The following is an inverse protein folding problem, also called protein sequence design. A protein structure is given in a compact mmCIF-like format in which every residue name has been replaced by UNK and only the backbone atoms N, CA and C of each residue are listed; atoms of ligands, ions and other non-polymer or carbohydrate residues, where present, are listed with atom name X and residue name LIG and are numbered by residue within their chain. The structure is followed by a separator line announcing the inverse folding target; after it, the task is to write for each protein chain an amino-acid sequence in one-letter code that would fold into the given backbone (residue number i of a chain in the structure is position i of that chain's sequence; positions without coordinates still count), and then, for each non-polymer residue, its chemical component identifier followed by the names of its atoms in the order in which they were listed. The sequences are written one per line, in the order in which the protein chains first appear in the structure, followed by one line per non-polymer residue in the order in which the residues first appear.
data_IF_593240751898
#
_entry.id   IF_593240751898
#
_cell.length_a   1.000
_cell.length_b   1.000
_cell.length_c   1.000
_cell.angle_alpha   90.00
_cell.angle_beta   90.00
_cell.angle_gamma   90.00
#
_symmetry.space_group_name_H-M   'P 1'
#
loop_
_entity.id
_entity.type
_entity.pdbx_description
1 polymer ?
#
# COMPACT_ATOMS: atom_id res chain seq x y z
N UNK A 1 0.68 1.24 10.98
CA UNK A 1 -0.69 1.36 11.59
C UNK A 1 -1.09 3.03 11.64
N UNK A 2 -0.41 4.10 11.43
CA UNK A 2 -0.90 5.58 11.86
C UNK A 2 -1.96 5.44 10.72
N UNK A 3 -1.15 5.02 9.75
CA UNK A 3 -2.27 5.64 8.04
C UNK A 3 -3.50 5.23 8.28
N UNK A 4 -3.44 3.57 8.74
CA UNK A 4 -5.02 2.87 8.25
C UNK A 4 -5.71 3.77 9.70
N UNK A 5 -4.81 3.94 10.75
CA UNK A 5 -6.07 4.20 11.71
C UNK A 5 -6.76 6.03 11.55
N UNK A 6 -5.70 6.38 10.54
CA UNK A 6 -6.08 8.02 9.72
C UNK A 6 -7.10 7.83 8.91
N UNK A 7 -7.44 7.12 8.19
CA UNK A 7 -8.50 6.74 7.28
C UNK A 7 -9.56 6.27 8.24
N UNK A 8 -9.42 5.62 8.70
CA UNK A 8 -10.42 4.94 10.17
C UNK A 8 -10.85 6.00 10.57
N UNK A 9 -10.33 6.93 11.37
CA UNK A 9 -10.98 8.14 11.57
C UNK A 9 -11.39 8.87 10.48
N UNK A 10 -11.01 9.42 9.28
CA UNK A 10 -11.71 10.22 7.89
C UNK A 10 -12.99 9.24 8.01
N UNK A 11 -13.53 7.89 7.67
CA UNK A 11 -14.56 7.41 7.57
C UNK A 11 -15.45 7.64 8.72
N UNK A 12 -15.10 7.47 9.73
CA UNK A 12 -15.77 7.94 11.08
C UNK A 12 -16.20 8.95 11.75
N UNK A 13 -15.67 10.05 10.77
CA UNK A 13 -15.96 11.28 11.16
C UNK A 13 -16.62 11.82 9.96
N UNK A 14 -16.97 11.24 8.80
CA UNK A 14 -17.15 11.46 7.36
C UNK A 14 -16.05 13.37 6.86
N UNK A 15 -14.83 12.47 7.68
CA UNK A 15 -13.83 14.21 6.82
C UNK A 15 -12.85 13.05 5.84
N UNK A 16 -12.31 13.75 4.96
CA UNK A 16 -11.40 13.62 3.85
C UNK A 16 -10.13 13.50 3.89
N UNK A 17 -9.44 12.06 3.73
CA UNK A 17 -7.48 11.96 4.31
C UNK A 17 -7.18 12.93 3.66
N UNK A 18 -6.01 12.97 3.73
CA UNK A 18 -4.87 13.72 2.89
C UNK A 18 -4.71 13.54 1.55
N UNK A 19 -3.58 14.23 1.19
CA UNK A 19 -3.31 14.00 -0.25
C UNK A 19 -2.68 12.75 -0.71
N UNK A 20 -1.64 12.11 0.55
CA UNK A 20 -1.00 11.03 0.30
C UNK A 20 -2.23 9.93 0.17
N UNK A 21 -3.61 9.90 0.44
CA UNK A 21 -4.24 9.01 0.26
C UNK A 21 -5.24 9.11 -1.37
N UNK A 22 -5.69 10.50 -1.30
CA UNK A 22 -6.65 10.34 -2.35
C UNK A 22 -6.61 11.04 -4.07
N UNK A 23 -4.97 11.07 -4.04
CA UNK A 23 -4.20 11.52 -5.54
C UNK A 23 -4.22 10.11 -5.95
N UNK A 24 -4.46 10.06 -7.33
CA UNK A 24 -4.34 9.11 -8.32
C UNK A 24 -2.60 8.21 -8.00
N UNK A 25 -1.79 9.36 -7.61
CA UNK A 25 -0.38 8.70 -7.33
C UNK A 25 -0.60 7.94 -6.17
N UNK A 26 -1.55 8.73 -5.11
CA UNK A 26 -0.54 8.46 -3.77
C UNK A 26 0.16 7.77 -3.17
N UNK A 27 -0.23 6.22 -3.77
CA UNK A 27 0.97 5.30 -3.67
C UNK A 27 2.29 5.01 -4.05
N UNK A 28 2.70 6.65 -4.30
CA UNK A 28 4.01 6.92 -4.64
C UNK A 28 4.55 8.09 -4.04
N UNK A 29 3.44 8.92 -2.94
CA UNK A 29 3.98 9.97 -2.96
C UNK A 29 3.74 9.79 -0.99
N UNK A 30 3.27 8.94 -0.80
CA UNK A 30 3.54 8.22 0.57
C UNK A 30 4.75 7.90 0.89
N UNK A 31 5.37 7.46 2.43
CA UNK A 31 6.76 7.21 2.45
C UNK A 31 7.48 6.16 2.05
N UNK A 32 6.29 5.56 2.35
CA UNK A 32 6.82 3.67 2.14
C UNK A 32 6.54 3.66 0.04
N UNK A 33 6.07 4.69 -0.59
CA UNK A 33 6.43 4.61 -1.64
C UNK A 33 7.98 5.41 -2.46
N UNK A 34 8.28 6.80 -1.04
CA UNK A 34 9.30 7.12 -1.21
C UNK A 34 10.66 6.25 -1.20
N UNK A 35 10.34 5.10 -0.49
CA UNK A 35 10.85 4.26 0.43
C UNK A 35 11.69 2.90 -1.01
N UNK A 36 10.43 2.51 -1.54
CA UNK A 36 9.61 1.52 -2.51
C UNK A 36 11.03 2.09 -3.77
N UNK A 37 10.98 3.33 -4.18
CA UNK A 37 11.61 3.94 -5.06
C UNK A 37 13.05 4.02 -5.12
N UNK A 38 13.68 4.38 -4.04
CA UNK A 38 14.61 4.67 -3.31
C UNK A 38 15.81 3.50 -3.54
N UNK A 39 15.13 1.95 -3.28
CA UNK A 39 15.41 0.89 -3.19
C UNK A 39 14.79 0.15 -4.63
N UNK A 40 14.39 0.58 -5.38
CA UNK A 40 14.05 -0.62 -6.20
C UNK A 40 15.36 -1.34 -7.29
N UNK A 41 16.40 -0.43 -7.01
CA UNK A 41 17.75 -1.25 -7.81
C UNK A 41 17.68 -2.78 -7.47
N UNK A 42 17.65 -2.54 -5.51
CA UNK A 42 18.06 -3.71 -4.63
C UNK A 42 17.00 -4.99 -5.13
N UNK A 43 15.59 -4.15 -4.80
CA UNK A 43 14.41 -5.33 -5.16
C UNK A 43 14.83 -6.17 -6.39
N UNK A 44 14.93 -5.44 -6.94
CA UNK A 44 15.01 -5.74 -8.92
C UNK A 44 16.03 -7.14 -8.70
N UNK A 45 17.57 -6.60 -8.46
CA UNK A 45 18.43 -7.57 -8.14
C UNK A 45 18.10 -8.64 -7.73
N UNK A 46 17.16 -8.83 -6.51
CA UNK A 46 16.73 -9.87 -5.85
C UNK A 46 15.87 -10.82 -6.26
N UNK A 47 14.92 -10.31 -6.83
CA UNK A 47 13.44 -10.72 -7.55
C UNK A 47 12.93 -9.39 -8.46
N UNK A 48 13.29 -9.69 -9.45
CA UNK A 48 12.28 -8.77 -10.54
C UNK A 48 10.83 -8.54 -10.23
N UNK A 49 10.33 -9.64 -10.89
CA UNK A 49 8.80 -10.11 -10.87
C UNK A 49 7.66 -9.64 -9.28
N UNK A 50 8.97 -10.27 -8.36
CA UNK A 50 8.12 -9.64 -6.56
C UNK A 50 8.57 -8.00 -6.34
N UNK A 51 9.59 -7.58 -7.05
CA UNK A 51 9.84 -5.92 -7.20
C UNK A 51 8.20 -5.49 -7.73
N UNK A 52 7.79 -5.76 -9.41
CA UNK A 52 6.71 -5.67 -9.75
C UNK A 52 5.90 -5.85 -9.01
N UNK A 53 5.14 -6.88 -8.53
CA UNK A 53 4.30 -7.68 -7.71
C UNK A 53 4.21 -6.59 -6.55
N UNK A 54 5.19 -6.29 -5.80
CA UNK A 54 5.00 -5.82 -4.41
C UNK A 54 4.11 -4.01 -5.01
N UNK A 55 4.93 -3.59 -6.49
CA UNK A 55 4.39 -2.13 -6.54
C UNK A 55 2.60 -2.28 -6.50
N UNK A 56 2.53 -3.28 -7.90
CA UNK A 56 1.23 -3.75 -7.91
C UNK A 56 0.12 -3.25 -6.92
N UNK A 57 0.74 -4.52 -6.04
CA UNK A 57 0.02 -4.89 -4.64
C UNK A 57 -0.22 -3.37 -3.65
N UNK A 58 1.12 -2.47 -3.73
CA UNK A 58 0.99 -1.15 -2.95
C UNK A 58 -0.08 -0.15 -3.84
N UNK A 59 -0.14 -0.33 -4.69
CA UNK A 59 -0.93 0.87 -5.54
C UNK A 59 -2.47 0.19 -5.91
N UNK A 60 -3.09 -1.64 -5.46
CA UNK A 60 -4.04 -1.97 -5.17
C UNK A 60 -4.56 -1.23 -4.01
N UNK A 61 -3.58 -1.27 -3.11
CA UNK A 61 -3.79 -0.75 -1.42
C UNK A 61 -4.41 0.61 -1.21
N UNK A 62 -3.66 1.25 -2.17
CA UNK A 62 -4.21 3.01 -2.29
C UNK A 62 -5.61 3.07 -3.12
N UNK A 63 -5.87 2.11 -4.04
CA UNK A 63 -6.62 2.40 -4.63
C UNK A 63 -7.55 2.25 -4.17
N UNK A 64 -8.05 1.16 -3.21
CA UNK A 64 -9.34 0.07 -2.63
C UNK A 64 -9.32 1.26 -1.74
N UNK A 65 -8.54 2.09 -0.59
CA UNK A 65 -8.51 3.04 -0.05
C UNK A 65 -9.07 4.10 -0.01
N UNK A 66 -9.02 4.87 -1.75
CA UNK A 66 -9.50 5.89 -2.18
C UNK A 66 -10.36 5.90 -2.39
N UNK A 67 -11.14 4.74 -3.24
CA UNK A 67 -12.21 4.40 -3.42
C UNK A 67 -13.62 4.05 -2.33
N UNK A 68 -12.71 3.92 -0.93
CA UNK A 68 -13.59 3.38 0.00
C UNK A 68 -13.85 5.77 0.61
N UNK A 69 -12.51 6.12 1.01
CA UNK A 69 -12.95 7.32 1.38
C UNK A 69 -13.69 8.24 0.63
N UNK A 70 -13.75 8.34 -1.04
CA UNK A 70 -14.55 8.94 -1.62
C UNK A 70 -16.00 8.41 -1.63
N UNK A 71 -16.55 7.10 -1.45
CA UNK A 71 -17.92 6.60 -0.92
C UNK A 71 -18.12 6.99 0.38
N UNK A 72 -17.61 7.23 1.27
CA UNK A 72 -17.93 7.16 2.88
C UNK A 72 -17.69 8.78 2.92
N UNK A 73 -17.29 9.65 2.25
CA UNK A 73 -17.05 11.68 2.17
C UNK A 73 -18.70 11.72 1.48
N UNK A 74 -19.31 11.31 0.79
CA UNK A 74 -20.49 11.67 0.21
C UNK A 74 -21.61 10.89 1.29
N UNK A 75 -21.39 10.57 2.39
CA UNK A 75 -22.24 10.30 3.23
C UNK A 75 -23.04 8.60 2.69
N UNK A 76 -22.30 7.82 1.64
CA UNK A 76 -22.64 6.44 1.41
C UNK A 76 -22.11 5.37 2.14
N UNK A 77 -22.42 4.12 2.05
CA UNK A 77 -22.08 3.25 2.95
C UNK A 77 -20.55 2.89 1.51
N UNK A 78 -20.18 2.25 2.47
CA UNK A 78 -18.53 1.68 1.83
C UNK A 78 -19.31 0.21 1.05
N UNK A 79 -18.59 0.03 -0.02
CA UNK A 79 -18.36 -1.08 -1.02
C UNK A 79 -17.53 -2.08 -0.34
N UNK A 80 -18.67 -3.55 -0.13
CA UNK A 80 -17.81 -4.48 0.18
C UNK A 80 -16.50 -4.87 -0.90
N UNK A 81 -16.55 -4.63 -2.03
CA UNK A 81 -15.76 -4.79 -3.10
C UNK A 81 -14.28 -4.06 -2.68
N UNK A 82 -14.72 -2.77 -2.60
CA UNK A 82 -13.23 -1.90 -2.58
C UNK A 82 -12.51 -1.81 -1.06
N UNK A 83 -13.69 -2.38 0.01
CA UNK A 83 -12.63 -3.54 1.19
C UNK A 83 -11.67 -4.73 1.09
N UNK A 84 -12.72 -5.55 0.31
CA UNK A 84 -11.94 -7.10 -0.49
C UNK A 84 -10.95 -6.21 -1.11
N UNK A 85 -10.90 -5.44 -2.37
CA UNK A 85 -9.12 -4.81 -2.70
C UNK A 85 -8.63 -4.47 -1.88
N UNK A 86 -8.96 -3.33 -0.83
CA UNK A 86 -7.85 -2.83 0.41
C UNK A 86 -7.05 -3.84 0.51
N UNK A 87 -7.45 -4.93 1.27
CA UNK A 87 -7.56 -5.80 2.32
C UNK A 87 -6.25 -6.90 1.34
N UNK A 88 -7.09 -7.22 -0.28
CA UNK A 88 -5.78 -8.13 -1.18
C UNK A 88 -4.78 -7.37 -1.14
N UNK A 89 -4.78 -6.52 -1.59
CA UNK A 89 -3.35 -5.34 -1.78
C UNK A 89 -2.87 -5.15 -0.25
N UNK A 90 -3.54 -4.60 0.64
CA UNK A 90 -2.24 -5.45 1.81
C UNK A 90 -1.56 -6.51 2.36
N UNK A 91 -2.58 -7.36 1.81
CA UNK A 91 -1.73 -8.89 1.92
C UNK A 91 -0.69 -9.14 1.33
N UNK A 92 -0.95 -8.61 0.02
CA UNK A 92 -0.05 -9.14 -0.76
C UNK A 92 1.04 -8.34 -0.96
N UNK A 93 0.86 -7.00 -0.21
CA UNK A 93 2.33 -6.32 -0.05
C UNK A 93 3.22 -7.00 0.72
N UNK A 94 2.49 -6.68 2.02
CA UNK A 94 2.67 -8.12 3.13
C UNK A 94 3.80 -9.27 2.95
N UNK A 95 3.35 -9.79 1.78
CA UNK A 95 3.50 -11.54 1.76
C UNK A 95 4.94 -10.97 1.06
N UNK A 96 5.20 -9.94 -0.07
CA UNK A 96 5.85 -9.27 -1.09
C UNK A 96 7.10 -9.24 -0.12
N UNK A 97 7.25 -7.84 0.72
CA UNK A 97 8.19 -7.72 2.00
C UNK A 97 8.63 -8.72 2.44
N UNK A 98 7.86 -9.57 3.10
CA UNK A 98 8.76 -10.60 3.63
C UNK A 98 9.33 -11.45 3.17
N UNK A 99 9.02 -11.72 1.89
CA UNK A 99 10.06 -12.17 1.07
C UNK A 99 11.36 -11.29 0.70
N UNK A 100 11.20 -10.36 0.61
CA UNK A 100 12.31 -9.51 0.34
C UNK A 100 13.43 -9.93 1.96
N UNK A 101 12.55 -9.17 2.70
CA UNK A 101 13.38 -9.36 4.12
C UNK A 101 14.29 -10.84 4.20
N UNK A 102 13.79 -11.45 3.63
CA UNK A 102 14.57 -12.88 4.00
C UNK A 102 15.47 -13.54 2.68
N UNK A 103 15.45 -13.15 1.65
CA UNK A 103 16.17 -12.63 0.61
C UNK A 103 17.77 -12.27 1.03
N UNK A 104 17.48 -10.56 1.79
CA UNK A 104 18.46 -10.06 2.33
C UNK A 104 18.96 -10.66 3.18
N UNK A 105 18.05 -10.96 4.25
CA UNK A 105 18.94 -12.34 5.39
C UNK A 105 19.64 -13.12 5.33
N UNK A 106 19.45 -13.74 3.93
CA UNK A 106 20.11 -14.78 3.49
C UNK A 106 21.50 -14.59 2.55
N UNK A 107 21.41 -13.69 2.11
CA UNK A 107 22.34 -12.80 1.29
C UNK A 107 23.49 -11.95 2.30
N UNK A 108 22.94 -11.66 3.88
CA UNK A 108 23.63 -10.58 4.38
C UNK A 108 24.66 -12.09 5.59
N UNK A 109 24.13 -13.37 5.14
CA UNK A 109 24.69 -14.67 5.80
C UNK A 109 25.97 -15.18 4.92
N UNK A 110 25.83 -14.97 3.52
CA UNK A 110 26.89 -15.65 2.73
C UNK A 110 27.69 -14.42 2.24
N UNK A 111 28.23 -13.21 3.03
CA UNK A 111 29.04 -12.18 2.89
C UNK A 111 29.71 -11.80 4.00
#
# INVERSE_FOLDING_TARGET
MDWTHRVLRCAVLHTLPDDDVLKDNAHQLCEFGHFLERQIDIFNALDHNRADALRIAHKTMHDGIRAISHQVFRGEPGNEADLIQFEQGQQELIEHLAHFKTAMAVRSSLS
#
